data_IF_047147907097
#
_entry.id   IF_047147907097
#
_cell.length_a   1.000
_cell.length_b   1.000
_cell.length_c   1.000
_cell.angle_alpha   90.00
_cell.angle_beta   90.00
_cell.angle_gamma   90.00
#
_symmetry.space_group_name_H-M   'P 1'
#
loop_
_entity.id
_entity.type
_entity.pdbx_description
1 polymer ?
#
# COMPACT_ATOMS: atom_id res chain seq x y z
N UNK A 1 1.05 11.76 14.16
CA UNK A 1 -0.31 11.90 13.30
C UNK A 1 -1.32 12.03 13.77
N UNK A 2 -2.74 13.17 13.41
CA UNK A 2 -3.81 13.92 13.53
C UNK A 2 -4.43 12.83 13.22
N UNK A 3 -5.85 12.49 13.66
CA UNK A 3 -6.60 11.42 12.96
C UNK A 3 -7.39 12.20 11.24
N UNK A 4 -7.49 13.36 11.29
CA UNK A 4 -7.88 14.00 10.34
C UNK A 4 -6.70 14.16 9.47
N UNK A 5 -5.23 13.94 9.67
CA UNK A 5 -4.37 13.89 8.29
C UNK A 5 -4.26 12.15 7.93
N UNK A 6 -4.65 11.09 8.91
CA UNK A 6 -4.36 9.77 8.75
C UNK A 6 -5.52 9.74 7.44
N UNK A 7 -6.69 10.01 7.83
CA UNK A 7 -7.76 9.89 6.82
C UNK A 7 -7.47 10.39 5.20
N UNK A 8 -6.81 11.70 5.58
CA UNK A 8 -6.46 12.10 3.99
C UNK A 8 -5.52 11.51 3.10
N UNK A 9 -4.43 10.69 3.95
CA UNK A 9 -3.09 10.20 3.84
C UNK A 9 -3.57 8.51 3.34
N UNK A 10 -4.99 8.07 3.81
CA UNK A 10 -5.57 6.70 2.75
C UNK A 10 -6.26 6.65 1.54
N UNK A 11 -6.72 8.12 1.61
CA UNK A 11 -7.04 8.78 0.50
C UNK A 11 -6.35 8.96 -0.99
N UNK A 12 -4.76 9.04 -0.70
CA UNK A 12 -4.02 9.20 -1.53
C UNK A 12 -3.07 7.63 -2.11
N UNK A 13 -2.93 8.19 -3.55
CA UNK A 13 -2.31 7.21 -4.67
C UNK A 13 -0.95 6.62 -4.20
N UNK A 14 -0.95 5.47 -4.75
CA UNK A 14 0.54 4.95 -4.03
C UNK A 14 1.86 6.00 -4.67
N UNK A 15 1.22 6.82 -5.51
CA UNK A 15 2.76 7.67 -6.58
C UNK A 15 2.60 8.84 -5.27
N UNK A 16 1.40 9.45 -5.21
CA UNK A 16 1.58 10.51 -4.30
C UNK A 16 2.28 9.77 -2.66
N UNK A 17 1.79 8.82 -2.10
CA UNK A 17 2.57 8.47 -0.47
C UNK A 17 3.88 8.73 -1.02
N UNK A 18 4.47 7.92 -1.96
CA UNK A 18 5.71 7.66 -2.03
C UNK A 18 6.54 9.50 -2.17
N UNK A 19 6.00 10.24 -2.90
CA UNK A 19 6.48 11.85 -2.80
C UNK A 19 6.50 11.99 -1.37
N UNK A 20 5.08 11.84 -0.56
CA UNK A 20 4.76 12.24 0.69
C UNK A 20 5.53 11.57 1.60
N UNK A 21 6.22 10.32 1.28
CA UNK A 21 7.21 9.69 2.29
C UNK A 21 8.49 9.90 1.97
N UNK A 22 9.16 11.25 0.62
CA UNK A 22 10.19 11.02 0.21
C UNK A 22 10.35 12.55 1.34
N UNK A 23 9.18 13.95 0.87
CA UNK A 23 9.02 14.57 2.09
C UNK A 23 9.57 14.78 3.87
N UNK A 24 8.35 14.16 4.24
CA UNK A 24 8.80 13.46 5.50
C UNK A 24 10.17 13.19 5.99
N UNK A 25 10.82 11.90 5.09
CA UNK A 25 12.43 11.70 5.06
C UNK A 25 13.05 12.72 5.27
N UNK A 26 13.23 14.10 4.39
CA UNK A 26 13.83 15.38 4.25
C UNK A 26 13.48 15.94 5.25
N UNK A 27 12.47 15.82 6.19
CA UNK A 27 12.05 17.05 7.03
C UNK A 27 12.86 16.34 8.31
N UNK A 28 12.65 15.28 8.03
CA UNK A 28 13.52 14.51 9.39
C UNK A 28 14.97 14.60 9.76
N UNK A 29 15.20 14.64 8.40
CA UNK A 29 17.22 14.33 8.71
C UNK A 29 17.18 15.86 8.58
N UNK A 30 16.63 16.91 7.76
CA UNK A 30 16.97 18.74 8.32
C UNK A 30 16.27 18.28 10.48
N UNK A 31 15.68 17.88 10.18
CA UNK A 31 15.22 17.75 12.24
C UNK A 31 16.36 17.14 12.59
N UNK A 32 16.92 16.05 12.14
CA UNK A 32 18.52 15.42 12.91
C UNK A 32 19.80 16.05 12.32
N UNK A 33 19.74 17.45 11.70
CA UNK A 33 20.72 17.64 12.06
C UNK A 33 20.67 19.00 12.68
N UNK A 34 19.79 19.48 12.99
CA UNK A 34 18.99 21.12 13.46
C UNK A 34 19.66 20.77 15.00
N UNK A 35 18.91 19.46 15.80
CA UNK A 35 19.06 18.89 16.60
C UNK A 35 20.85 18.23 17.11
N UNK A 36 21.35 18.16 16.08
CA UNK A 36 22.87 18.01 16.26
C UNK A 36 23.55 18.89 16.70
N UNK A 37 22.91 20.42 16.06
CA UNK A 37 23.25 21.65 16.24
C UNK A 37 22.92 22.36 17.25
N UNK A 38 22.18 21.74 18.28
CA UNK A 38 21.54 22.36 19.45
C UNK A 38 20.47 23.70 19.41
N UNK A 39 19.92 23.56 17.94
CA UNK A 39 19.13 25.09 17.64
C UNK A 39 17.71 24.15 17.71
N UNK A 40 17.54 22.99 18.52
CA UNK A 40 16.09 22.16 18.54
C UNK A 40 16.01 22.19 20.28
N UNK A 41 14.50 22.98 20.62
CA UNK A 41 14.24 22.68 22.06
C UNK A 41 13.60 21.71 22.45
N UNK A 42 12.70 20.78 21.45
CA UNK A 42 11.95 20.06 21.72
C UNK A 42 12.37 18.63 20.45
N UNK A 43 12.88 17.79 21.14
CA UNK A 43 13.62 16.81 20.38
C UNK A 43 12.83 15.90 20.44
N UNK A 44 11.51 16.17 20.82
CA UNK A 44 9.91 15.01 20.75
C UNK A 44 9.70 15.25 19.08
N UNK A 45 9.83 16.62 18.72
CA UNK A 45 9.13 16.50 17.01
C UNK A 45 9.73 15.06 16.01
N UNK A 46 11.11 14.91 16.49
CA UNK A 46 11.39 13.88 15.58
C UNK A 46 11.24 12.42 15.68
N UNK A 47 10.26 12.00 16.90
CA UNK A 47 10.00 10.77 17.28
C UNK A 47 8.31 10.81 16.69
N UNK A 48 7.73 11.93 16.53
CA UNK A 48 6.45 12.32 16.73
C UNK A 48 6.55 12.30 14.92
N UNK A 49 7.54 12.86 13.87
CA UNK A 49 7.49 12.50 12.35
C UNK A 49 8.11 11.49 11.72
N UNK A 50 8.81 10.30 12.86
CA UNK A 50 9.56 9.00 12.71
C UNK A 50 7.57 8.39 12.82
N UNK A 51 7.17 8.88 13.74
CA UNK A 51 5.66 7.62 14.03
C UNK A 51 4.49 8.10 12.73
N UNK A 52 4.72 9.39 12.21
CA UNK A 52 4.05 9.30 11.06
C UNK A 52 4.10 8.56 9.77
N UNK A 53 5.63 8.90 9.42
CA UNK A 53 6.39 8.14 8.54
C UNK A 53 6.21 6.24 8.56
N UNK A 54 6.29 6.10 9.72
CA UNK A 54 5.45 4.85 9.91
C UNK A 54 4.32 4.04 9.92
N UNK A 55 3.18 5.18 9.89
CA UNK A 55 2.16 4.89 9.53
C UNK A 55 1.35 5.08 7.47
N UNK A 56 2.56 5.53 7.14
CA UNK A 56 2.57 6.08 5.47
C UNK A 56 2.95 4.73 5.24
N UNK A 57 4.28 4.40 5.50
CA UNK A 57 4.60 3.15 5.27
C UNK A 57 3.92 1.84 5.69
N UNK A 58 3.27 1.76 6.44
CA UNK A 58 2.01 0.86 6.60
C UNK A 58 0.69 0.89 5.91
N UNK A 59 0.45 1.96 5.60
CA UNK A 59 -0.64 2.36 4.43
C UNK A 59 -0.62 2.45 3.10
N UNK A 60 0.71 2.28 2.54
CA UNK A 60 1.63 1.63 1.43
C UNK A 60 1.84 -0.11 0.87
N UNK A 61 1.89 -0.71 2.31
CA UNK A 61 2.38 -1.96 2.14
C UNK A 61 0.60 -2.87 2.38
N UNK A 62 -0.42 -2.15 2.99
CA UNK A 62 -1.70 -2.15 2.85
C UNK A 62 -2.13 -2.25 1.52
N UNK A 63 -2.15 -0.91 0.74
CA UNK A 63 -2.40 -1.03 -0.54
C UNK A 63 -1.42 -2.00 -1.53
N UNK A 64 -0.65 -1.96 -1.58
CA UNK A 64 0.07 -3.38 -2.09
C UNK A 64 -0.50 -4.25 -2.37
N UNK A 65 -0.23 -5.10 -0.61
CA UNK A 65 -1.18 -6.26 -0.64
C UNK A 65 -3.05 -6.15 -1.18
N UNK A 66 -3.36 -5.81 -0.89
CA UNK A 66 -4.85 -5.29 -1.37
C UNK A 66 -4.77 -5.72 -3.49
N UNK A 67 -3.91 -4.71 -3.98
CA UNK A 67 -3.21 -5.25 -5.24
C UNK A 67 -3.12 -6.31 -5.53
N UNK A 68 -2.33 -6.93 -4.59
CA UNK A 68 -1.71 -8.55 -4.87
C UNK A 68 -2.99 -9.31 -4.39
N UNK A 69 -3.53 -8.96 -3.40
CA UNK A 69 -4.99 -9.97 -3.28
C UNK A 69 -6.04 -10.03 -4.36
N UNK A 70 -6.06 -8.70 -4.97
CA UNK A 70 -6.92 -8.49 -6.58
C UNK A 70 -6.33 -9.46 -7.66
N UNK A 71 -4.89 -9.07 -7.93
CA UNK A 71 -4.49 -10.27 -8.98
C UNK A 71 -4.65 -12.03 -8.64
N UNK A 72 -4.73 -12.18 -7.65
CA UNK A 72 -4.90 -13.61 -7.41
C UNK A 72 -6.61 -13.96 -7.35
N UNK A 73 -7.06 -12.86 -6.67
CA UNK A 73 -8.82 -13.76 -7.59
C UNK A 73 -8.89 -13.71 -9.00
N UNK A 74 -8.79 -12.72 -9.74
CA UNK A 74 -9.17 -12.89 -10.95
C UNK A 74 -8.14 -14.21 -11.73
N UNK A 75 -6.91 -14.10 -11.22
CA UNK A 75 -6.50 -15.53 -12.18
C UNK A 75 -6.77 -17.00 -11.47
N UNK A 76 -7.82 -17.07 -10.58
CA UNK A 76 -8.56 -18.23 -9.78
C UNK A 76 -9.85 -17.90 -10.82
N UNK A 77 -10.21 -16.96 -11.01
CA UNK A 77 -11.69 -16.70 -11.44
C UNK A 77 -11.39 -17.20 -13.14
N UNK A 78 -10.13 -16.71 -14.37
CA UNK A 78 -10.01 -17.45 -15.12
C UNK A 78 -9.67 -19.01 -15.44
N UNK A 79 -9.04 -19.66 -14.10
CA UNK A 79 -8.98 -20.78 -14.50
C UNK A 79 -10.06 -21.69 -13.85
N UNK A 80 -11.21 -21.03 -13.25
CA UNK A 80 -12.45 -21.84 -13.13
C UNK A 80 -13.47 -21.77 -14.55
N UNK A 81 -13.25 -20.63 -15.48
CA UNK A 81 -14.00 -20.51 -16.78
C UNK A 81 -13.09 -22.00 -17.79
N UNK A 82 -11.97 -21.67 -17.45
CA UNK A 82 -11.21 -22.84 -18.17
C UNK A 82 -12.19 -24.22 -17.90
N UNK A 83 -12.36 -24.73 -16.88
CA UNK A 83 -12.70 -25.99 -16.17
C UNK A 83 -13.74 -26.33 -16.98
N UNK A 84 -14.92 -25.22 -16.72
CA UNK A 84 -16.12 -24.94 -17.21
C UNK A 84 -16.37 -25.12 -18.52
N UNK A 85 -15.55 -24.92 -19.53
CA UNK A 85 -15.32 -24.75 -20.94
C UNK A 85 -14.99 -25.95 -21.06
N UNK A 86 -14.06 -26.73 -20.92
CA UNK A 86 -13.99 -27.98 -20.79
C UNK A 86 -14.90 -29.12 -20.51
N UNK A 87 -15.19 -29.11 -19.64
CA UNK A 87 -16.78 -29.61 -19.04
C UNK A 87 -17.64 -29.46 -20.35
N UNK A 88 -18.05 -28.75 -20.83
CA UNK A 88 -19.42 -28.84 -21.86
C UNK A 88 -18.80 -28.84 -22.98
N UNK A 89 -17.71 -28.87 -23.23
CA UNK A 89 -16.94 -30.14 -24.92
C UNK A 89 -17.38 -31.21 -24.48
N UNK A 90 -16.69 -31.77 -23.37
CA UNK A 90 -16.50 -33.55 -22.97
C UNK A 90 -18.41 -34.18 -22.80
N UNK A 91 -19.41 -33.17 -22.53
CA UNK A 91 -20.44 -33.23 -22.63
C UNK A 91 -21.30 -33.52 -23.75
N UNK A 92 -20.78 -32.82 -25.04
CA UNK A 92 -21.48 -32.98 -26.12
C UNK A 92 -20.76 -33.81 -27.68
N UNK A 93 -19.74 -34.31 -26.81
CA UNK A 93 -19.27 -35.69 -27.51
C UNK A 93 -19.70 -36.86 -27.07
N UNK A 94 -20.12 -37.16 -25.79
CA UNK A 94 -20.58 -38.03 -25.36
C UNK A 94 -22.28 -38.62 -25.81
N UNK A 95 -22.81 -37.77 -26.71
CA UNK A 95 -23.87 -37.91 -26.40
C UNK A 95 -24.49 -38.48 -28.24
N UNK A 96 -22.98 -38.18 -28.86
CA UNK A 96 -23.21 -38.25 -30.58
C UNK A 96 -22.44 -39.59 -30.73
N UNK A 97 -22.51 -40.19 -29.84
CA UNK A 97 -21.83 -41.84 -29.98
C UNK A 97 -22.81 -43.15 -29.71
#
# INVERSE_FOLDING_TARGET
MKTSELTQIKGLTLKELKIKLKSITGEIANLVLDKNRNKIKDVKIISKKRKDLAQILTIMRQKQLLIELESRVESQEFSKVKTTSKNSKVKIEKEKK
#
